data_IF_888836167358
#
_entry.id   IF_888836167358
#
_cell.length_a   1.000
_cell.length_b   1.000
_cell.length_c   1.000
_cell.angle_alpha   90.00
_cell.angle_beta   90.00
_cell.angle_gamma   90.00
#
_symmetry.space_group_name_H-M   'P 1'
#
loop_
_entity.id
_entity.type
_entity.pdbx_description
1 polymer ?
#
# COMPACT_ATOMS: atom_id res chain seq x y z
N UNK A 1 -14.28 -17.66 10.27
CA UNK A 1 -15.23 -18.52 9.74
C UNK A 1 -16.41 -18.01 9.24
N UNK A 2 -17.52 -17.48 10.65
CA UNK A 2 -18.22 -16.92 9.99
C UNK A 2 -18.39 -15.32 10.16
N UNK A 3 -17.34 -15.11 10.78
CA UNK A 3 -17.31 -13.27 10.82
C UNK A 3 -16.84 -13.04 9.62
N UNK A 4 -15.99 -13.85 9.48
CA UNK A 4 -14.91 -13.36 8.32
C UNK A 4 -15.91 -13.66 6.37
N UNK A 5 -16.59 -15.11 6.67
CA UNK A 5 -17.75 -14.87 5.80
C UNK A 5 -18.83 -13.77 5.78
N UNK A 6 -19.26 -12.99 6.37
CA UNK A 6 -20.04 -12.16 6.95
C UNK A 6 -19.51 -10.67 5.92
N UNK A 7 -18.27 -10.68 6.64
CA UNK A 7 -17.69 -9.47 5.81
C UNK A 7 -17.33 -9.39 5.36
N UNK A 8 -17.27 -10.38 4.38
CA UNK A 8 -16.56 -10.76 2.94
C UNK A 8 -17.83 -10.09 1.88
N UNK A 9 -19.33 -11.29 2.81
CA UNK A 9 -20.50 -10.87 1.91
C UNK A 9 -21.11 -9.19 1.71
N UNK A 10 -20.89 -8.35 2.77
CA UNK A 10 -21.51 -7.20 2.84
C UNK A 10 -19.58 -6.07 2.64
N UNK A 11 -18.77 -6.50 1.82
CA UNK A 11 -17.82 -5.79 1.55
C UNK A 11 -17.78 -5.32 0.14
N UNK A 12 -17.74 -4.05 -0.14
CA UNK A 12 -17.68 -3.77 -1.13
C UNK A 12 -16.86 -3.51 -2.10
N UNK A 13 -16.66 -3.34 -3.63
CA UNK A 13 -15.33 -3.51 -4.35
C UNK A 13 -15.87 -2.94 -5.71
N UNK A 14 -14.32 -2.86 -6.38
CA UNK A 14 -14.60 -2.37 -7.80
C UNK A 14 -14.72 -3.76 -8.33
N UNK A 15 -15.19 -3.40 -9.67
CA UNK A 15 -15.63 -4.52 -10.90
C UNK A 15 -14.10 -5.46 -10.78
N UNK A 16 -14.63 -6.86 -11.04
CA UNK A 16 -13.44 -7.61 -11.10
C UNK A 16 -12.22 -7.65 -9.64
N UNK A 17 -11.98 -6.98 -8.63
CA UNK A 17 -11.56 -7.37 -7.36
C UNK A 17 -12.19 -8.61 -7.01
N UNK A 18 -13.62 -8.90 -6.80
CA UNK A 18 -13.68 -10.27 -5.87
C UNK A 18 -13.34 -11.37 -6.73
N UNK A 19 -13.32 -11.17 -8.27
CA UNK A 19 -12.90 -12.38 -8.91
C UNK A 19 -11.23 -12.82 -8.43
N UNK A 20 -10.28 -11.72 -8.95
CA UNK A 20 -8.87 -11.50 -8.64
C UNK A 20 -9.09 -12.01 -7.01
N UNK A 21 -9.71 -12.31 -6.29
CA UNK A 21 -9.50 -13.13 -4.57
C UNK A 21 -9.02 -11.81 -3.82
N UNK A 22 -9.49 -10.26 -4.32
CA UNK A 22 -8.49 -8.86 -2.86
C UNK A 22 -9.75 -8.99 -2.10
N UNK A 23 -10.96 -9.20 -2.28
CA UNK A 23 -11.72 -9.44 -1.15
C UNK A 23 -11.22 -10.27 0.04
N UNK A 24 -11.01 -11.48 -0.36
CA UNK A 24 -10.53 -12.43 0.68
C UNK A 24 -9.39 -12.31 1.32
N UNK A 25 -8.30 -11.71 0.56
CA UNK A 25 -6.95 -11.33 0.89
C UNK A 25 -7.41 -10.18 1.75
N UNK A 26 -8.15 -9.15 1.88
CA UNK A 26 -8.65 -7.84 2.77
C UNK A 26 -9.22 -8.14 3.92
N UNK A 27 -10.09 -9.44 3.80
CA UNK A 27 -10.37 -10.35 4.92
C UNK A 27 -9.72 -10.98 6.00
N UNK A 28 -8.38 -11.79 5.34
CA UNK A 28 -7.30 -11.94 5.62
C UNK A 28 -6.58 -11.58 6.58
N UNK A 29 -6.04 -10.22 6.14
CA UNK A 29 -5.11 -9.58 6.50
C UNK A 29 -5.74 -8.86 7.83
N UNK A 30 -7.19 -8.77 7.73
CA UNK A 30 -7.95 -8.31 9.00
C UNK A 30 -7.79 -9.06 9.88
N UNK A 31 -7.93 -10.57 9.80
CA UNK A 31 -8.33 -11.79 10.96
C UNK A 31 -6.51 -12.08 11.06
N UNK A 32 -5.39 -12.06 10.91
CA UNK A 32 -4.07 -11.50 10.86
C UNK A 32 -3.59 -10.72 11.79
N UNK A 33 -4.18 -9.31 11.39
CA UNK A 33 -4.22 -8.53 12.17
C UNK A 33 -4.78 -8.15 13.64
N UNK A 34 -6.04 -9.22 14.03
CA UNK A 34 -6.33 -8.99 14.71
C UNK A 34 -6.05 -10.52 16.10
N UNK A 35 -5.59 -11.55 15.30
CA UNK A 35 -4.53 -12.88 15.73
C UNK A 35 -3.15 -11.80 16.61
N UNK A 36 -2.82 -10.93 15.54
CA UNK A 36 -1.08 -10.57 15.82
C UNK A 36 -1.22 -9.20 16.23
N UNK A 37 -2.35 -8.57 16.70
CA UNK A 37 -1.94 -6.96 16.50
C UNK A 37 -0.94 -6.39 18.05
N UNK A 38 -0.67 -7.33 19.01
CA UNK A 38 0.28 -7.55 19.62
C UNK A 38 1.99 -7.27 18.88
N UNK A 39 2.32 -8.11 18.23
CA UNK A 39 3.29 -8.58 17.55
C UNK A 39 3.41 -7.39 16.06
N UNK A 40 2.34 -6.76 15.61
CA UNK A 40 2.43 -5.87 14.72
C UNK A 40 2.03 -4.47 14.82
N UNK A 41 2.33 -4.62 16.50
CA UNK A 41 2.20 -2.60 17.08
C UNK A 41 3.43 -1.84 16.60
N UNK A 42 4.92 -2.46 16.93
CA UNK A 42 6.02 -1.73 16.29
C UNK A 42 6.06 -1.18 14.94
N UNK A 43 5.36 -2.09 14.00
CA UNK A 43 5.70 -2.04 12.75
C UNK A 43 4.54 -0.75 12.58
N UNK A 44 3.37 -0.93 13.00
CA UNK A 44 1.70 -0.05 12.63
C UNK A 44 2.60 1.30 13.42
N UNK A 45 2.89 1.64 14.98
CA UNK A 45 3.13 3.01 15.36
C UNK A 45 4.53 3.62 14.12
N UNK A 46 5.30 2.65 14.04
CA UNK A 46 6.41 3.67 13.45
C UNK A 46 5.91 3.75 11.16
N UNK A 47 5.31 3.18 10.88
CA UNK A 47 3.94 3.58 9.61
C UNK A 47 3.53 4.41 10.13
N UNK A 48 2.25 4.64 10.84
CA UNK A 48 1.44 6.06 11.33
C UNK A 48 2.35 7.08 11.95
N UNK A 49 3.22 6.60 12.35
CA UNK A 49 4.31 8.56 12.94
C UNK A 49 5.19 9.25 11.48
N UNK A 50 5.34 7.93 11.06
CA UNK A 50 5.99 8.26 8.95
C UNK A 50 5.42 8.82 8.54
N UNK A 51 3.63 8.62 8.34
CA UNK A 51 2.96 9.13 7.68
C UNK A 51 2.10 10.26 8.51
N UNK A 52 2.52 10.91 9.55
CA UNK A 52 2.12 11.61 10.78
C UNK A 52 3.01 12.67 10.57
N UNK A 53 4.65 12.50 10.33
CA UNK A 53 5.41 13.61 10.31
C UNK A 53 5.21 14.05 8.86
N UNK A 54 5.01 13.14 7.65
CA UNK A 54 4.98 13.81 6.10
C UNK A 54 3.93 14.35 6.15
N UNK A 55 2.98 14.34 6.88
CA UNK A 55 1.38 14.86 6.97
C UNK A 55 1.66 16.31 7.50
N UNK A 56 2.43 16.50 8.39
CA UNK A 56 2.80 17.43 9.05
C UNK A 56 3.20 18.56 8.82
N UNK A 57 4.37 18.33 7.12
CA UNK A 57 5.29 19.20 6.39
C UNK A 57 4.01 19.49 5.44
N UNK A 58 2.76 18.76 5.29
CA UNK A 58 1.63 19.09 4.11
C UNK A 58 0.50 20.30 4.27
N UNK A 59 0.52 20.90 3.44
CA UNK A 59 -0.13 22.48 3.16
C UNK A 59 -1.30 22.53 3.75
N UNK A 60 -1.95 22.30 5.00
CA UNK A 60 -3.14 22.16 5.76
C UNK A 60 -4.64 22.33 4.93
N UNK A 61 -4.75 23.50 3.42
CA UNK A 61 -5.54 23.37 2.59
C UNK A 61 -5.48 22.14 1.92
N UNK A 62 -4.39 20.84 1.37
CA UNK A 62 -4.04 20.34 0.23
C UNK A 62 -4.51 18.59 1.62
N UNK A 63 -5.24 17.80 0.62
CA UNK A 63 -5.78 16.65 1.16
C UNK A 63 -4.54 15.74 1.11
N UNK A 64 -4.46 14.88 2.20
CA UNK A 64 -3.73 13.51 1.81
C UNK A 64 -4.26 12.42 1.11
N UNK A 65 -3.67 12.04 -0.16
CA UNK A 65 -4.08 10.66 -1.05
C UNK A 65 -3.39 9.47 -0.59
N UNK A 66 -3.99 8.61 0.28
CA UNK A 66 -3.71 7.55 0.72
C UNK A 66 -4.17 6.26 -0.32
N UNK A 67 -3.09 5.64 -0.87
CA UNK A 67 -3.47 4.80 -1.90
C UNK A 67 -2.98 3.38 -0.93
N UNK A 68 -3.83 2.52 -1.26
CA UNK A 68 -4.04 1.27 -0.36
C UNK A 68 -4.30 1.45 1.23
N UNK A 69 -5.44 2.28 1.29
CA UNK A 69 -5.58 2.62 2.72
C UNK A 69 -6.45 1.24 3.40
N UNK A 70 -7.03 -0.02 2.62
CA UNK A 70 -7.41 -1.06 3.35
C UNK A 70 -8.34 -0.96 4.31
N UNK A 71 -8.32 -1.85 5.54
CA UNK A 71 -9.06 -1.07 7.22
C UNK A 71 -8.32 -0.72 7.73
N UNK A 72 -7.23 0.67 7.27
CA UNK A 72 -6.62 2.12 7.87
C UNK A 72 -5.89 1.08 9.14
N UNK A 73 -5.54 -0.14 9.23
CA UNK A 73 -4.56 -0.62 10.16
C UNK A 73 -3.30 0.17 10.66
N UNK A 74 -2.91 0.46 9.27
CA UNK A 74 -1.49 1.42 9.00
C UNK A 74 -1.18 2.68 9.43
N UNK A 75 -3.29 3.46 8.31
CA UNK A 75 -3.01 4.68 8.35
C UNK A 75 -3.27 5.67 9.75
N UNK A 76 -2.67 6.91 10.26
CA UNK A 76 -3.21 7.25 11.24
C UNK A 76 -4.45 8.51 10.78
N UNK A 77 -5.89 7.69 11.05
CA UNK A 77 -6.68 7.81 10.78
C UNK A 77 -6.62 9.49 11.79
N UNK A 78 -6.53 9.31 12.99
CA UNK A 78 -6.75 10.42 14.11
C UNK A 78 -6.32 11.61 13.24
N UNK A 79 -4.87 11.39 12.52
CA UNK A 79 -3.89 12.93 12.30
C UNK A 79 -4.55 13.31 10.89
N UNK A 80 -5.48 12.14 9.91
CA UNK A 80 -5.40 12.75 8.85
C UNK A 80 -6.88 13.35 9.39
N UNK A 81 -7.69 12.91 10.07
CA UNK A 81 -9.22 14.28 10.51
C UNK A 81 -8.93 15.02 10.82
N UNK A 82 -8.05 15.36 11.96
CA UNK A 82 -7.45 16.80 12.23
C UNK A 82 -6.74 17.48 10.78
N UNK A 83 -6.10 16.93 10.13
CA UNK A 83 -5.96 17.78 9.03
C UNK A 83 -7.06 18.26 8.42
N UNK A 84 -6.93 19.75 8.12
CA UNK A 84 -7.90 21.03 7.60
C UNK A 84 -8.16 20.38 6.40
N UNK A 85 -7.92 19.76 5.48
CA UNK A 85 -7.94 19.28 4.72
C UNK A 85 -8.69 18.48 3.67
N UNK A 86 -8.41 17.48 5.19
CA UNK A 86 -8.81 15.81 5.43
C UNK A 86 -7.98 15.08 4.39
N UNK A 87 -8.43 13.87 3.92
CA UNK A 87 -7.78 13.12 3.08
C UNK A 87 -8.93 12.43 2.10
N UNK A 88 -8.28 11.16 1.51
CA UNK A 88 -8.65 10.70 0.64
C UNK A 88 -8.02 9.12 0.90
N UNK A 89 -8.99 8.32 1.12
CA UNK A 89 -8.89 6.71 1.46
C UNK A 89 -8.65 5.98 0.01
N UNK A 90 -8.05 5.16 -0.76
CA UNK A 90 -7.94 4.34 -2.39
C UNK A 90 -7.80 3.00 -1.59
N UNK A 91 -9.15 2.09 -2.14
CA UNK A 91 -8.61 0.70 -1.81
C UNK A 91 -9.25 0.15 -3.03
N UNK A 92 -9.19 -1.11 -3.85
CA UNK A 92 -10.07 -1.74 -4.38
C UNK A 92 -10.75 -2.40 -3.89
N UNK A 93 -11.11 -2.63 -2.38
CA UNK A 93 -11.96 -3.20 -1.51
C UNK A 93 -11.96 -2.21 -0.23
N UNK A 94 -13.71 -2.29 0.09
CA UNK A 94 -14.15 -1.45 1.43
C UNK A 94 -14.44 -2.35 1.88
N UNK A 95 -14.22 -2.83 3.13
CA UNK A 95 -14.87 -3.49 4.06
C UNK A 95 -15.72 -2.60 5.11
N UNK A 96 -16.84 -3.20 5.92
CA UNK A 96 -17.95 -2.38 6.56
C UNK A 96 -17.48 -1.80 7.83
N UNK A 97 -16.20 -2.20 8.50
CA UNK A 97 -15.88 -1.77 9.57
C UNK A 97 -14.87 -0.49 8.95
N UNK A 98 -14.10 -0.40 8.29
CA UNK A 98 -13.84 0.85 7.57
C UNK A 98 -14.49 1.88 7.62
N UNK A 99 -15.67 1.52 6.85
CA UNK A 99 -17.07 2.15 6.47
C UNK A 99 -17.35 3.08 7.54
N UNK A 100 -17.76 2.01 8.78
CA UNK A 100 -18.09 2.40 9.90
C UNK A 100 -17.20 3.19 10.63
N UNK A 101 -16.14 3.26 10.82
CA UNK A 101 -14.84 4.04 11.72
C UNK A 101 -15.15 5.64 11.06
N UNK A 102 -15.36 5.54 9.57
CA UNK A 102 -14.80 6.68 9.35
C UNK A 102 -16.03 7.50 8.57
N UNK A 103 -17.29 7.10 8.69
CA UNK A 103 -18.57 7.61 8.60
C UNK A 103 -19.12 8.89 9.82
N UNK A 104 -17.87 9.39 10.33
CA UNK A 104 -18.44 10.44 11.30
C UNK A 104 -17.15 11.48 10.85
N UNK A 105 -16.70 11.20 9.81
CA UNK A 105 -15.42 12.60 9.74
C UNK A 105 -15.95 12.83 7.86
N UNK A 106 -16.36 13.82 7.99
CA UNK A 106 -17.10 14.72 6.42
C UNK A 106 -15.45 15.19 5.49
N UNK A 107 -14.41 15.38 6.26
CA UNK A 107 -13.33 15.45 5.71
C UNK A 107 -12.13 13.99 5.31
N UNK A 108 -13.02 12.77 5.63
CA UNK A 108 -12.36 11.87 5.01
C UNK A 108 -13.35 11.17 3.54
N UNK A 109 -12.85 11.12 2.84
CA UNK A 109 -13.25 10.39 1.41
C UNK A 109 -12.87 9.13 1.43
N UNK A 110 -13.85 7.55 1.41
CA UNK A 110 -13.37 5.87 0.82
C UNK A 110 -13.60 6.25 -0.66
N UNK A 111 -12.82 5.91 -1.73
CA UNK A 111 -12.87 5.76 -2.90
C UNK A 111 -12.72 4.48 -3.35
N UNK A 112 -13.64 3.66 -4.16
CA UNK A 112 -13.24 2.54 -4.41
C UNK A 112 -11.93 2.66 -5.67
N UNK A 113 -11.30 2.08 -5.83
CA UNK A 113 -9.94 2.97 -7.16
C UNK A 113 -9.49 1.47 -7.45
N UNK A 114 -8.80 1.22 -8.85
CA UNK A 114 -7.78 0.65 -8.87
C UNK A 114 -6.56 1.36 -9.20
N UNK A 115 -5.71 1.58 -8.22
CA UNK A 115 -4.80 2.02 -8.77
C UNK A 115 -3.35 1.58 -9.59
N UNK A 116 -3.61 -0.04 -9.94
CA UNK A 116 -3.30 -0.63 -11.27
C UNK A 116 -3.43 -0.43 -12.43
N UNK A 117 -5.07 -0.03 -12.39
CA UNK A 117 -5.59 0.48 -13.56
C UNK A 117 -5.62 -0.94 -14.93
N UNK A 118 -4.97 -2.29 -14.02
CA UNK A 118 -5.36 -3.60 -14.60
C UNK A 118 -6.06 -4.68 -13.95
N UNK A 119 -7.04 -4.00 -13.36
CA UNK A 119 -8.04 -4.79 -12.89
C UNK A 119 -9.09 -4.72 -13.50
N UNK A 120 -9.69 -3.54 -13.88
CA UNK A 120 -10.59 -3.24 -15.05
C UNK A 120 -10.59 -3.18 -16.36
N UNK A 121 -10.17 -4.19 -17.39
CA UNK A 121 -9.51 -4.27 -18.32
C UNK A 121 -9.83 -2.92 -19.61
N UNK A 122 -10.49 -1.87 -18.76
CA UNK A 122 -10.68 -0.63 -19.84
C UNK A 122 -9.92 0.67 -19.34
N UNK A 123 -8.67 0.01 -18.54
CA UNK A 123 -7.04 0.79 -18.46
C UNK A 123 -5.95 -0.14 -18.78
N UNK A 124 -4.72 -0.15 -18.85
CA UNK A 124 -3.39 -0.29 -19.11
C UNK A 124 -2.47 -0.15 -18.16
N UNK A 125 -2.76 1.14 -17.20
CA UNK A 125 -1.63 1.63 -17.03
C UNK A 125 -2.34 2.38 -15.43
N UNK A 126 -1.17 2.48 -14.51
CA UNK A 126 -1.72 3.00 -12.99
C UNK A 126 -1.74 4.71 -13.34
N UNK A 127 -2.95 5.36 -12.47
CA UNK A 127 -3.52 6.51 -12.99
C UNK A 127 -4.14 7.02 -11.57
N UNK A 128 -3.60 8.79 -11.47
CA UNK A 128 -4.05 9.31 -10.51
C UNK A 128 -5.67 9.21 -10.74
N UNK A 129 -6.91 9.42 -9.10
CA UNK A 129 -8.20 9.22 -9.21
C UNK A 129 -8.12 11.14 -9.79
N UNK A 130 -9.07 11.39 -10.29
CA UNK A 130 -9.42 12.92 -10.37
C UNK A 130 -10.14 13.01 -9.00
N UNK A 131 -9.41 14.24 -8.21
CA UNK A 131 -9.75 14.82 -6.93
C UNK A 131 -10.47 16.03 -7.07
N UNK A 132 -11.76 15.93 -5.90
CA UNK A 132 -12.48 17.65 -5.66
C UNK A 132 -11.54 18.51 -4.98
N UNK A 133 -10.58 17.97 -3.93
CA UNK A 133 -9.41 18.46 -3.50
C UNK A 133 -8.29 17.99 -3.96
N UNK A 134 -7.51 19.25 -4.16
CA UNK A 134 -5.79 19.03 -4.63
C UNK A 134 -5.20 17.91 -3.55
N UNK A 135 -4.16 17.18 -3.73
CA UNK A 135 -3.73 16.36 -2.76
C UNK A 135 -2.75 17.45 -2.42
N UNK A 136 -1.41 17.54 -1.58
CA UNK A 136 -0.39 17.62 -1.12
C UNK A 136 0.30 17.17 -0.63
N UNK A 137 0.14 15.71 -0.51
CA UNK A 137 1.23 14.61 0.17
C UNK A 137 0.14 13.44 -0.59
N UNK A 138 0.94 12.06 -0.92
CA UNK A 138 0.75 11.17 -1.24
C UNK A 138 1.24 10.02 -0.61
N UNK A 139 0.31 8.80 0.07
CA UNK A 139 1.08 8.14 0.75
C UNK A 139 0.87 6.82 -0.24
N UNK A 140 1.97 6.04 -0.42
CA UNK A 140 1.17 4.48 -0.89
C UNK A 140 1.91 3.79 0.19
N UNK A 141 1.14 3.07 0.73
CA UNK A 141 1.17 2.51 2.32
C UNK A 141 1.17 0.33 2.42
N UNK A 142 2.10 0.15 2.26
CA UNK A 142 2.09 -1.32 2.78
C UNK A 142 1.73 -2.19 1.28
N UNK A 143 1.12 -1.52 0.06
CA UNK A 143 0.81 -2.36 -1.52
C UNK A 143 1.61 -2.80 -2.76
N UNK A 144 2.78 -2.02 -2.31
CA UNK A 144 3.48 -2.26 -3.88
C UNK A 144 4.30 -3.88 -4.17
N UNK A 145 4.30 -4.41 -2.87
CA UNK A 145 4.70 -5.57 -3.19
C UNK A 145 4.23 -6.85 -3.02
N UNK A 146 2.21 -6.11 -2.89
CA UNK A 146 1.31 -6.69 -3.28
C UNK A 146 0.49 -6.41 -4.59
N UNK A 147 0.55 -5.55 -5.15
CA UNK A 147 -0.15 -5.16 -6.33
C UNK A 147 -0.48 -5.66 -7.56
N UNK A 148 0.82 -6.54 -7.56
CA UNK A 148 0.82 -7.67 -9.27
C UNK A 148 0.52 -9.09 -8.31
N UNK A 149 0.25 -9.37 -7.52
CA UNK A 149 -0.26 -10.38 -7.07
C UNK A 149 -1.41 -11.38 -7.40
N UNK A 150 -2.61 -10.62 -7.59
CA UNK A 150 -3.53 -11.35 -8.56
C UNK A 150 -3.16 -11.56 -10.20
N UNK A 151 -2.31 -11.11 -10.23
CA UNK A 151 -1.48 -11.23 -12.11
C UNK A 151 -0.77 -12.11 -12.27
N UNK A 152 -0.09 -12.50 -11.42
CA UNK A 152 1.20 -13.40 -11.53
C UNK A 152 0.71 -14.92 -10.14
N UNK A 153 1.61 -15.65 -10.83
CA UNK A 153 2.16 -17.06 -9.39
C UNK A 153 2.64 -16.24 -8.29
N UNK A 154 2.98 -16.78 -7.06
CA UNK A 154 3.77 -15.95 -5.95
C UNK A 154 4.23 -17.86 -5.42
N UNK A 155 5.40 -17.44 -5.67
CA UNK A 155 6.71 -16.85 -6.17
C UNK A 155 6.59 -16.81 -7.61
N UNK A 156 7.11 -15.99 -8.66
CA UNK A 156 7.08 -15.74 -9.92
C UNK A 156 7.41 -17.21 -10.73
N UNK A 157 6.68 -17.79 -11.56
CA UNK A 157 7.12 -19.35 -12.01
C UNK A 157 7.49 -19.22 -13.31
N UNK A 158 7.60 -18.07 -14.03
CA UNK A 158 8.20 -18.08 -15.55
C UNK A 158 8.22 -16.74 -15.85
N UNK A 159 8.65 -16.14 -16.91
CA UNK A 159 9.82 -14.76 -17.40
C UNK A 159 8.37 -14.21 -17.40
N UNK A 160 7.15 -14.51 -17.78
CA UNK A 160 5.61 -13.79 -18.03
C UNK A 160 5.22 -12.99 -16.79
N UNK A 161 5.39 -13.94 -15.73
CA UNK A 161 5.27 -13.62 -14.26
C UNK A 161 6.25 -12.50 -13.84
N UNK A 162 7.52 -12.47 -14.17
CA UNK A 162 8.53 -11.72 -13.76
C UNK A 162 8.41 -10.16 -14.87
N UNK A 163 7.71 -10.25 -15.98
CA UNK A 163 7.43 -8.93 -16.77
C UNK A 163 6.17 -8.41 -16.15
N UNK A 164 5.51 -9.18 -16.10
CA UNK A 164 3.97 -8.25 -14.90
C UNK A 164 4.27 -7.73 -13.86
N UNK A 165 4.84 -8.74 -13.09
CA UNK A 165 5.68 -8.07 -11.39
C UNK A 165 6.27 -6.79 -11.85
N UNK A 166 7.26 -6.85 -12.52
CA UNK A 166 8.39 -5.38 -13.10
C UNK A 166 7.07 -4.40 -13.52
N UNK A 167 6.71 -4.48 -14.29
CA UNK A 167 5.02 -3.63 -14.96
C UNK A 167 4.67 -2.49 -13.99
N UNK A 168 3.85 -3.96 -13.34
CA UNK A 168 3.12 -3.38 -12.35
C UNK A 168 3.90 -2.06 -11.10
N UNK A 169 4.72 -2.93 -10.75
CA UNK A 169 6.13 -1.90 -10.11
C UNK A 169 6.18 -0.63 -10.23
N UNK A 170 7.02 -0.93 -11.53
CA UNK A 170 7.76 0.35 -12.19
C UNK A 170 6.41 1.50 -12.53
N UNK A 171 5.25 1.24 -12.42
CA UNK A 171 4.11 1.67 -13.07
C UNK A 171 3.52 2.72 -12.37
N UNK A 172 3.59 2.09 -11.17
CA UNK A 172 3.28 2.67 -9.48
C UNK A 172 4.22 3.61 -8.58
N UNK A 173 5.38 3.10 -9.42
CA UNK A 173 6.64 4.16 -8.75
C UNK A 173 6.84 5.64 -9.57
N UNK A 174 6.38 5.10 -10.94
CA UNK A 174 6.60 6.20 -11.98
C UNK A 174 5.46 6.55 -11.67
N UNK A 175 4.35 6.99 -11.19
CA UNK A 175 2.89 7.42 -10.33
C UNK A 175 3.13 8.27 -8.99
N UNK A 176 3.95 7.68 -8.76
CA UNK A 176 4.27 8.50 -7.56
C UNK A 176 5.71 9.24 -7.91
N UNK A 177 6.28 8.89 -8.65
CA UNK A 177 7.46 9.87 -8.63
C UNK A 177 6.64 11.00 -9.21
N UNK A 178 6.38 10.91 -10.63
CA UNK A 178 5.97 12.02 -11.45
C UNK A 178 3.73 12.39 -10.73
N UNK A 179 3.73 12.42 -9.82
CA UNK A 179 2.04 12.59 -9.25
C UNK A 179 2.50 14.05 -8.85
N UNK A 180 0.85 14.73 -8.76
CA UNK A 180 0.75 15.82 -8.59
C UNK A 180 1.52 16.38 -6.84
N UNK A 181 1.96 15.89 -6.26
CA UNK A 181 2.44 16.27 -4.95
C UNK A 181 3.42 15.27 -4.50
N UNK A 182 4.16 15.59 -3.47
CA UNK A 182 5.00 14.97 -3.07
C UNK A 182 4.70 13.70 -2.60
N UNK A 183 5.58 12.20 -2.63
CA UNK A 183 5.08 11.28 -2.35
C UNK A 183 5.87 10.22 -1.28
N UNK A 184 4.82 9.84 -0.53
CA UNK A 184 5.53 9.11 0.53
C UNK A 184 5.19 7.45 0.56
N UNK A 185 6.12 6.28 -0.33
CA UNK A 185 6.09 5.53 0.13
C UNK A 185 6.22 4.34 1.16
N UNK A 186 5.84 3.93 1.85
CA UNK A 186 5.98 2.50 2.93
C UNK A 186 6.11 0.89 2.09
N UNK A 187 6.77 0.13 2.17
CA UNK A 187 6.67 -1.00 1.31
C UNK A 187 7.45 -1.72 1.89
N UNK A 188 7.16 -3.27 2.04
CA UNK A 188 8.14 -4.41 2.17
C UNK A 188 8.87 -4.56 1.03
N UNK A 189 9.78 -4.54 1.11
CA UNK A 189 11.09 -5.35 -0.14
C UNK A 189 11.52 -6.15 0.09
N UNK A 190 11.39 -7.24 0.95
CA UNK A 190 12.15 -8.46 1.25
C UNK A 190 11.61 -9.48 2.53
N UNK A 191 11.47 -10.67 2.11
CA UNK A 191 10.86 -11.62 3.36
C UNK A 191 11.72 -12.59 3.47
N UNK A 192 11.78 -12.93 4.99
CA UNK A 192 12.52 -13.48 5.37
C UNK A 192 11.67 -14.76 6.54
N UNK A 193 11.80 -15.97 5.98
CA UNK A 193 11.25 -17.15 6.64
C UNK A 193 12.12 -17.81 7.39
N UNK A 194 12.18 -18.23 8.66
CA UNK A 194 13.30 -19.04 9.79
C UNK A 194 12.10 -19.96 9.96
N UNK A 195 12.65 -21.10 9.78
CA UNK A 195 12.24 -22.50 10.29
C UNK A 195 13.74 -23.32 11.09
N UNK A 196 13.25 -23.25 12.89
CA UNK A 196 14.16 -23.70 13.73
C UNK A 196 15.81 -22.82 13.38
N UNK A 197 16.60 -23.83 13.23
CA UNK A 197 17.78 -22.84 12.12
C UNK A 197 18.07 -22.31 11.14
N UNK A 198 17.41 -22.86 10.32
CA UNK A 198 17.15 -22.28 8.78
C UNK A 198 16.46 -21.03 8.61
N UNK A 199 17.00 -20.42 7.59
CA UNK A 199 16.39 -19.28 7.00
C UNK A 199 16.81 -19.00 5.49
N UNK A 200 15.24 -18.46 4.91
CA UNK A 200 15.45 -18.24 3.23
C UNK A 200 15.07 -16.81 3.35
N UNK A 201 15.46 -16.26 2.68
CA UNK A 201 14.99 -14.61 1.71
C UNK A 201 14.39 -14.88 0.31
N UNK A 202 13.49 -13.67 0.87
CA UNK A 202 12.87 -13.97 -0.68
C UNK A 202 12.75 -12.21 -1.15
N UNK A 203 12.92 -11.43 -2.22
CA UNK A 203 12.77 -11.06 -2.38
C UNK A 203 11.08 -10.37 -2.84
N UNK A 204 10.48 -9.34 -2.32
CA UNK A 204 9.20 -8.90 -2.51
C UNK A 204 9.11 -7.52 -3.76
N UNK A 205 10.48 -7.27 -4.26
CA UNK A 205 10.47 -6.48 -5.03
C UNK A 205 11.42 -6.92 -5.94
N UNK A 206 11.42 -6.38 -7.37
CA UNK A 206 12.88 -6.42 -8.23
C UNK A 206 14.31 -6.01 -7.55
N UNK A 207 15.18 -6.63 -7.36
CA UNK A 207 15.99 -6.20 -6.74
C UNK A 207 16.97 -5.03 -6.90
N UNK A 208 17.04 -5.07 -8.13
CA UNK A 208 17.85 -3.83 -9.14
C UNK A 208 16.94 -2.45 -8.71
N UNK A 209 15.72 -2.25 -8.75
CA UNK A 209 15.42 -1.38 -8.29
C UNK A 209 15.95 -0.87 -7.27
N UNK A 210 16.42 -0.96 -6.57
CA UNK A 210 16.66 -0.70 -4.62
C UNK A 210 17.90 -0.45 -5.02
N UNK A 211 18.99 -0.66 -6.19
CA UNK A 211 20.09 0.52 -6.12
C UNK A 211 20.27 1.33 -5.90
N UNK A 212 21.34 1.93 -5.61
CA UNK A 212 21.76 3.49 -6.04
C UNK A 212 21.46 4.24 -7.16
N UNK A 213 20.71 5.16 -7.39
CA UNK A 213 20.77 5.15 -8.64
C UNK A 213 19.60 4.42 -9.44
N UNK A 214 19.27 3.80 -9.02
CA UNK A 214 18.09 2.87 -10.00
C UNK A 214 16.82 3.81 -9.57
N UNK A 215 15.57 2.91 -10.08
CA UNK A 215 13.82 3.67 -9.97
C UNK A 215 13.81 3.88 -8.26
N UNK A 216 13.85 2.85 -7.71
CA UNK A 216 13.39 2.96 -6.25
C UNK A 216 14.40 3.37 -5.16
N UNK A 217 15.52 3.46 -5.57
CA UNK A 217 16.68 3.54 -4.28
C UNK A 217 16.90 2.52 -3.02
N UNK A 218 18.11 2.81 -2.53
CA UNK A 218 17.89 2.39 -1.22
C UNK A 218 16.83 2.98 -0.25
N UNK A 219 16.08 2.06 0.80
CA UNK A 219 15.43 3.27 1.80
C UNK A 219 15.76 4.10 2.70
N UNK A 220 15.78 5.13 2.73
CA UNK A 220 15.61 6.33 3.58
C UNK A 220 15.75 6.02 5.37
N UNK A 221 14.60 5.10 5.72
CA UNK A 221 14.41 4.35 6.76
C UNK A 221 13.61 2.86 6.77
N UNK A 222 14.59 2.24 7.43
CA UNK A 222 13.93 0.80 7.42
C UNK A 222 13.67 -0.13 8.92
N UNK A 223 12.74 -0.92 8.91
CA UNK A 223 12.35 -1.70 9.60
C UNK A 223 11.96 -3.14 9.56
N UNK A 224 11.71 -3.97 11.13
CA UNK A 224 11.59 -5.59 10.75
C UNK A 224 10.38 -5.48 10.84
N UNK A 225 9.18 -6.38 10.18
CA UNK A 225 7.99 -6.46 10.37
C UNK A 225 7.94 -7.79 10.83
N UNK A 226 7.58 -8.38 11.74
CA UNK A 226 7.10 -9.85 12.37
C UNK A 226 5.55 -9.93 11.98
N UNK A 227 5.45 -10.29 10.55
CA UNK A 227 4.23 -10.69 9.60
C UNK A 227 3.61 -11.79 9.93
N UNK A 228 3.98 -13.15 10.54
CA UNK A 228 3.57 -14.12 10.95
C UNK A 228 4.53 -14.45 11.72
N UNK A 229 4.34 -14.44 13.05
CA UNK A 229 5.39 -14.75 14.24
C UNK A 229 5.18 -16.80 14.28
N UNK A 230 6.09 -17.11 15.07
CA UNK A 230 6.02 -18.74 15.48
C UNK A 230 4.77 -19.03 15.40
N UNK A 231 4.65 -20.29 14.78
CA UNK A 231 2.85 -20.85 14.91
C UNK A 231 1.89 -20.40 14.29
N UNK A 232 2.03 -19.89 13.43
CA UNK A 232 0.86 -19.05 11.98
C UNK A 232 0.86 -20.32 11.36
N UNK A 233 2.60 -19.76 10.96
CA UNK A 233 2.77 -20.87 9.55
C UNK A 233 3.11 -22.06 9.85
N UNK A 234 2.87 -22.85 10.93
CA UNK A 234 3.64 -24.17 11.34
C UNK A 234 4.14 -23.83 13.11
N UNK A 235 4.64 -25.21 13.42
CA UNK A 235 4.64 -24.73 15.19
C UNK A 235 6.54 -24.06 15.29
N UNK A 236 7.28 -24.07 14.23
CA UNK A 236 8.47 -23.75 14.40
C UNK A 236 8.65 -22.57 13.40
N UNK A 237 7.34 -22.33 12.55
CA UNK A 237 8.28 -21.60 11.31
C UNK A 237 7.40 -20.13 11.57
N UNK A 238 8.46 -18.92 11.43
CA UNK A 238 8.07 -17.24 11.29
C UNK A 238 8.33 -16.72 9.98
N UNK A 239 7.81 -15.65 9.49
CA UNK A 239 8.04 -14.80 8.25
C UNK A 239 8.29 -13.30 8.96
N UNK A 240 9.25 -12.68 8.83
CA UNK A 240 9.27 -11.30 9.04
C UNK A 240 9.79 -10.35 7.48
N UNK A 241 9.29 -9.33 7.55
CA UNK A 241 8.97 -8.50 6.60
C UNK A 241 10.04 -7.71 6.88
N UNK A 242 10.90 -7.12 5.56
CA UNK A 242 11.76 -5.67 5.67
C UNK A 242 10.96 -4.73 4.84
N UNK A 243 10.39 -3.44 5.79
CA UNK A 243 9.79 -2.49 5.54
C UNK A 243 10.96 -1.50 5.24
N UNK A 244 10.42 -0.56 4.22
CA UNK A 244 11.23 0.54 3.47
C UNK A 244 10.77 1.44 3.64
N UNK A 245 11.13 3.10 3.75
CA UNK A 245 10.34 4.19 3.28
C UNK A 245 11.27 4.74 2.05
N UNK A 246 10.35 5.39 1.30
CA UNK A 246 11.50 6.31 0.41
C UNK A 246 10.14 7.63 0.33
N UNK A 247 11.47 8.55 -0.14
CA UNK A 247 10.21 10.11 -0.50
C UNK A 247 10.47 10.60 -1.74
N UNK A 248 9.25 10.83 -2.21
CA UNK A 248 9.78 11.65 -3.65
C UNK A 248 9.48 13.04 -3.72
N UNK A 249 9.90 13.92 -4.15
CA UNK A 249 10.09 15.47 -3.80
C UNK A 249 8.69 15.72 -5.51
N UNK A 250 7.90 16.32 -5.18
CA UNK A 250 7.31 17.01 -5.77
C UNK A 250 8.12 17.86 -6.85
N UNK A 251 7.95 17.14 -8.22
CA UNK A 251 8.83 18.42 -9.68
C UNK A 251 8.15 18.61 -10.12
N UNK A 252 7.69 20.32 -9.72
CA UNK A 252 6.83 20.55 -11.00
C UNK A 252 7.49 20.24 -12.51
N UNK A 253 6.68 19.88 -13.18
CA UNK A 253 6.82 19.96 -15.02
C UNK A 253 7.46 21.23 -14.82
N UNK A 254 9.23 20.81 -15.29
CA UNK A 254 9.29 22.64 -16.25
C UNK A 254 8.87 22.84 -17.53
N UNK A 255 8.35 23.74 -17.58
CA UNK A 255 7.04 24.23 -19.03
C UNK A 255 8.25 24.04 -19.89
N UNK A 256 8.08 23.31 -20.84
CA UNK A 256 8.49 23.46 -21.85
C UNK A 256 8.95 25.00 -22.47
N UNK A 257 9.89 25.56 -22.65
CA UNK A 257 9.99 26.44 -23.05
C UNK A 257 9.69 26.11 -24.43
N UNK A 258 8.61 27.14 -25.29
CA UNK A 258 8.14 27.02 -26.70
C UNK A 258 9.23 27.71 -27.08
N UNK A 259 10.30 26.83 -27.96
CA UNK A 259 10.90 28.19 -28.70
C UNK A 259 10.42 28.72 -30.10
N UNK A 260 10.61 30.06 -29.52
CA UNK A 260 9.74 31.32 -30.45
C UNK A 260 10.80 30.89 -31.88
#
# INVERSE_FOLDING_TARGET
MISEWLTSLFAKSIPGAKKLGLVDEAVAIRARYERHKRNWRPHIERTKSTITSALAETPKNRAALVLGAGECIDIPLSSLVRHRAGGYLLDAVNLPAIRGRIRPYSNIDYILYDVTGFIDDSKKQASMPKLRRRPGLIVSCNMLSQIYLPFVNFPPQDEDDLIIQRMIVEEHIKMLKYGPAPALLISDYKKIVKQGDQSETYATLPADLLEEGALLGPPENEWDWDICPTGELGKDIRAQLKVGVWRFPYRPETPVKEKD
#
